data_IF_264310775563
#
_entry.id   IF_264310775563
#
_cell.length_a   1.000
_cell.length_b   1.000
_cell.length_c   1.000
_cell.angle_alpha   90.00
_cell.angle_beta   90.00
_cell.angle_gamma   90.00
#
_symmetry.space_group_name_H-M   'P 1'
#
loop_
_entity.id
_entity.type
_entity.pdbx_description
1 polymer ?
#
# COMPACT_ATOMS: atom_id res chain seq x y z
N UNK A 1 -35.19 -9.33 -50.41
CA UNK A 1 -35.14 -7.97 -50.78
C UNK A 1 -36.28 -8.06 -51.90
N UNK A 2 -37.00 -6.83 -52.36
CA UNK A 2 -37.93 -6.95 -53.51
C UNK A 2 -37.96 -5.34 -54.33
N UNK A 3 -38.46 -5.54 -55.48
CA UNK A 3 -37.96 -4.15 -56.34
C UNK A 3 -37.36 -3.07 -55.84
N UNK A 4 -36.66 -2.86 -55.29
CA UNK A 4 -35.67 -1.37 -55.07
C UNK A 4 -34.27 -1.54 -55.71
N UNK A 5 -34.32 -1.96 -56.23
CA UNK A 5 -32.95 -2.29 -57.30
C UNK A 5 -32.10 -1.11 -57.64
N UNK A 6 -31.39 -0.64 -56.68
CA UNK A 6 -30.17 0.30 -57.11
C UNK A 6 -30.63 1.55 -55.67
N UNK A 7 -31.54 1.19 -54.93
CA UNK A 7 -31.76 2.75 -53.67
C UNK A 7 -31.09 2.25 -52.32
N UNK A 8 -30.74 3.08 -51.96
CA UNK A 8 -29.79 3.39 -50.51
C UNK A 8 -31.10 2.48 -49.45
N UNK A 9 -30.92 1.43 -48.67
CA UNK A 9 -32.16 1.18 -47.98
C UNK A 9 -32.35 1.65 -46.37
N UNK A 10 -31.40 2.08 -46.13
CA UNK A 10 -31.88 2.76 -44.97
C UNK A 10 -30.49 3.49 -44.96
N UNK A 11 -30.48 5.01 -43.97
CA UNK A 11 -29.63 6.05 -43.60
C UNK A 11 -29.66 6.66 -42.50
N UNK A 12 -28.72 6.53 -41.65
CA UNK A 12 -27.99 6.96 -40.14
C UNK A 12 -26.91 7.63 -39.68
N UNK A 13 -27.40 8.28 -38.89
CA UNK A 13 -26.41 9.16 -37.93
C UNK A 13 -25.46 10.33 -38.68
N UNK A 14 -26.07 10.79 -39.90
CA UNK A 14 -26.38 11.96 -40.26
C UNK A 14 -28.03 12.74 -40.73
N UNK A 15 -28.87 12.78 -40.66
CA UNK A 15 -30.04 13.26 -41.65
C UNK A 15 -29.88 14.08 -42.46
N UNK A 16 -28.79 15.08 -42.91
CA UNK A 16 -28.70 16.07 -43.80
C UNK A 16 -28.30 15.51 -45.06
N UNK A 17 -27.29 14.37 -44.86
CA UNK A 17 -26.87 13.97 -46.10
C UNK A 17 -27.93 12.93 -47.45
N UNK A 18 -29.31 13.43 -46.59
CA UNK A 18 -30.38 12.58 -47.37
C UNK A 18 -31.70 13.76 -47.47
N UNK A 19 -31.23 15.31 -46.76
CA UNK A 19 -32.37 16.04 -47.45
C UNK A 19 -33.39 16.31 -45.57
N UNK A 20 -32.76 15.86 -44.97
CA UNK A 20 -33.62 15.92 -43.29
C UNK A 20 -32.64 16.20 -42.50
N UNK A 21 -33.85 16.65 -41.44
CA UNK A 21 -32.74 17.02 -40.03
C UNK A 21 -32.11 18.27 -40.09
N UNK A 22 -31.25 18.70 -38.94
CA UNK A 22 -30.58 19.66 -38.72
C UNK A 22 -28.89 19.60 -38.58
N UNK A 23 -28.03 20.22 -38.55
CA UNK A 23 -26.50 19.81 -37.78
C UNK A 23 -26.13 19.51 -36.71
N UNK A 24 -27.63 19.72 -35.87
CA UNK A 24 -27.22 19.20 -34.36
C UNK A 24 -27.91 17.77 -34.53
N UNK A 25 -28.63 17.53 -35.54
CA UNK A 25 -28.45 16.10 -35.71
C UNK A 25 -27.58 14.67 -36.22
N UNK A 26 -26.31 15.03 -36.55
CA UNK A 26 -25.13 14.46 -36.74
C UNK A 26 -24.71 13.78 -35.34
N UNK A 27 -24.34 12.77 -35.49
CA UNK A 27 -24.38 11.72 -34.95
C UNK A 27 -22.94 10.94 -35.20
N UNK A 28 -22.57 10.34 -36.60
CA UNK A 28 -21.80 9.70 -36.82
C UNK A 28 -20.86 11.15 -37.55
N UNK A 29 -19.48 10.81 -37.65
CA UNK A 29 -18.32 11.82 -37.91
C UNK A 29 -17.24 10.94 -38.41
N UNK A 30 -17.34 10.58 -39.53
CA UNK A 30 -16.52 9.46 -40.45
C UNK A 30 -16.92 8.18 -39.97
N UNK A 31 -17.48 7.16 -40.21
CA UNK A 31 -18.06 5.89 -39.88
C UNK A 31 -16.72 4.89 -40.06
N UNK A 32 -16.39 4.13 -39.40
CA UNK A 32 -15.37 3.08 -39.91
C UNK A 32 -15.78 1.66 -39.77
N UNK A 33 -15.64 0.31 -40.05
CA UNK A 33 -15.55 -0.69 -39.75
C UNK A 33 -16.97 -1.07 -39.25
N UNK A 34 -17.90 -0.63 -40.17
CA UNK A 34 -19.32 -1.25 -39.90
C UNK A 34 -19.65 -2.51 -40.23
N UNK A 35 -20.11 -3.00 -38.89
CA UNK A 35 -21.02 -4.34 -39.29
C UNK A 35 -21.74 -5.04 -38.46
N UNK A 36 -22.55 -6.27 -38.90
CA UNK A 36 -23.76 -7.01 -38.40
C UNK A 36 -23.46 -7.19 -36.66
N UNK A 37 -23.95 -7.40 -35.75
CA UNK A 37 -23.90 -8.03 -34.85
C UNK A 37 -24.08 -9.26 -34.76
N UNK A 38 -23.57 -10.32 -34.81
CA UNK A 38 -23.63 -11.76 -35.09
C UNK A 38 -24.71 -12.24 -33.69
N UNK A 39 -24.64 -13.68 -34.05
CA UNK A 39 -25.64 -14.05 -32.92
C UNK A 39 -25.12 -14.78 -31.39
N UNK A 40 -25.84 -14.36 -30.61
CA UNK A 40 -25.14 -14.87 -29.14
C UNK A 40 -24.29 -13.43 -28.43
N UNK A 41 -24.85 -12.50 -29.06
CA UNK A 41 -24.60 -10.83 -28.02
C UNK A 41 -26.02 -10.80 -27.80
N UNK A 42 -25.80 -10.12 -26.61
CA UNK A 42 -26.85 -9.15 -26.50
C UNK A 42 -27.83 -8.36 -27.38
N UNK A 43 -27.29 -8.25 -28.58
CA UNK A 43 -27.51 -6.78 -29.33
C UNK A 43 -27.65 -7.57 -30.69
N UNK A 44 -28.01 -8.71 -30.65
CA UNK A 44 -27.79 -9.75 -32.26
C UNK A 44 -28.59 -8.88 -33.58
N UNK A 45 -28.55 -8.63 -34.60
CA UNK A 45 -29.36 -8.05 -35.34
C UNK A 45 -29.10 -6.52 -35.85
N UNK A 46 -28.55 -6.22 -34.08
CA UNK A 46 -28.08 -4.51 -34.37
C UNK A 46 -26.62 -4.30 -35.40
N UNK A 47 -26.26 -2.85 -35.28
CA UNK A 47 -24.82 -3.07 -35.97
C UNK A 47 -24.39 -2.09 -35.09
N UNK A 48 -22.98 -2.66 -34.98
CA UNK A 48 -21.86 -1.98 -34.65
C UNK A 48 -21.03 -1.28 -35.42
N UNK A 49 -20.19 0.06 -34.86
CA UNK A 49 -19.67 0.82 -36.12
C UNK A 49 -18.55 1.57 -34.98
N UNK A 50 -17.65 1.63 -35.79
CA UNK A 50 -16.13 2.82 -34.97
C UNK A 50 -16.33 3.86 -35.83
N UNK A 51 -16.58 5.50 -34.56
CA UNK A 51 -17.01 6.55 -35.05
C UNK A 51 -15.94 7.25 -35.24
N UNK A 52 -15.08 7.94 -35.89
CA UNK A 52 -13.84 8.29 -36.06
C UNK A 52 -13.83 9.79 -35.32
N UNK A 53 -14.86 10.66 -35.75
CA UNK A 53 -15.05 12.02 -34.91
C UNK A 53 -14.18 12.97 -35.66
N UNK A 54 -14.04 12.84 -37.32
CA UNK A 54 -13.91 14.17 -38.06
C UNK A 54 -15.07 14.64 -37.88
N UNK A 55 -14.36 16.04 -37.50
CA UNK A 55 -14.86 17.23 -37.25
C UNK A 55 -15.53 17.43 -36.18
N UNK A 56 -15.66 16.09 -35.44
CA UNK A 56 -16.59 16.75 -33.97
C UNK A 56 -15.43 17.67 -33.51
N UNK A 57 -16.34 18.02 -32.21
CA UNK A 57 -15.41 19.27 -31.17
C UNK A 57 -16.39 19.03 -29.92
N UNK A 58 -15.56 18.98 -29.06
CA UNK A 58 -14.02 18.09 -28.96
C UNK A 58 -13.91 16.99 -29.66
N UNK A 59 -12.45 16.32 -29.93
CA UNK A 59 -12.06 15.92 -31.19
C UNK A 59 -11.76 14.46 -30.34
N UNK A 60 -12.84 13.79 -30.75
CA UNK A 60 -12.91 12.21 -29.68
C UNK A 60 -13.70 11.45 -31.00
N UNK A 61 -13.25 10.30 -30.75
CA UNK A 61 -13.73 8.94 -31.72
C UNK A 61 -14.85 8.12 -30.76
N UNK A 62 -15.92 7.43 -31.09
CA UNK A 62 -16.85 6.65 -30.22
C UNK A 62 -17.00 5.30 -31.32
N UNK A 63 -17.74 4.14 -30.05
CA UNK A 63 -17.68 3.12 -30.35
C UNK A 63 -19.31 3.07 -30.57
N UNK A 64 -19.78 2.57 -31.62
CA UNK A 64 -21.35 3.05 -31.48
C UNK A 64 -22.50 1.66 -31.89
N UNK A 65 -23.14 1.06 -31.01
CA UNK A 65 -24.36 0.03 -31.00
C UNK A 65 -25.33 0.76 -31.74
N UNK A 66 -25.75 0.68 -32.74
CA UNK A 66 -27.08 0.95 -33.34
C UNK A 66 -28.40 -0.19 -33.29
N UNK A 67 -29.72 -0.10 -33.80
CA UNK A 67 -30.79 -1.16 -33.68
C UNK A 67 -31.73 -0.48 -34.34
N UNK A 68 -31.59 -0.97 -35.80
CA UNK A 68 -32.46 -0.30 -37.06
C UNK A 68 -34.04 -1.14 -36.66
N UNK A 69 -34.73 -0.49 -36.97
CA UNK A 69 -36.11 -1.18 -36.88
C UNK A 69 -36.69 -1.87 -38.05
N UNK A 70 -36.72 -2.84 -37.90
CA UNK A 70 -37.16 -3.41 -39.35
C UNK A 70 -38.67 -3.80 -39.47
N UNK A 71 -39.62 -3.28 -40.19
CA UNK A 71 -41.06 -4.02 -40.12
C UNK A 71 -40.76 -4.56 -41.42
N UNK A 72 -41.36 -6.06 -41.79
CA UNK A 72 -41.53 -6.87 -43.01
C UNK A 72 -41.20 -6.77 -43.73
N UNK A 73 -39.41 -6.80 -43.58
CA UNK A 73 -38.31 -6.91 -44.49
C UNK A 73 -38.15 -5.23 -44.63
N UNK A 74 -38.53 -4.24 -44.45
CA UNK A 74 -38.42 -2.94 -45.18
C UNK A 74 -37.32 -1.91 -43.65
N UNK A 75 -36.82 -1.33 -43.78
CA UNK A 75 -36.36 -0.36 -42.42
C UNK A 75 -37.76 0.64 -42.33
N UNK A 76 -38.11 0.75 -41.29
CA UNK A 76 -39.24 1.58 -40.89
C UNK A 76 -38.43 3.63 -41.14
N UNK A 77 -39.56 4.38 -41.65
CA UNK A 77 -39.43 5.59 -41.93
C UNK A 77 -40.35 6.31 -40.86
N UNK A 78 -39.71 7.33 -40.09
CA UNK A 78 -40.27 8.01 -38.58
C UNK A 78 -41.43 9.03 -39.92
N UNK A 79 -42.43 9.75 -39.11
CA UNK A 79 -43.30 10.80 -39.33
C UNK A 79 -42.76 11.94 -40.38
N UNK A 80 -41.64 12.61 -39.25
CA UNK A 80 -40.39 13.27 -40.06
C UNK A 80 -39.50 13.38 -41.23
N UNK A 81 -39.54 11.65 -41.49
CA UNK A 81 -38.95 11.79 -42.56
C UNK A 81 -38.03 10.71 -42.67
N UNK A 82 -36.93 10.85 -41.50
CA UNK A 82 -36.02 10.29 -40.79
C UNK A 82 -36.00 8.55 -40.78
N UNK A 83 -34.90 7.92 -40.73
CA UNK A 83 -34.64 6.74 -40.19
C UNK A 83 -34.44 6.53 -38.52
N UNK A 84 -35.37 5.63 -37.84
CA UNK A 84 -34.62 5.63 -36.51
C UNK A 84 -33.58 4.56 -36.19
N UNK A 85 -32.62 4.26 -34.88
CA UNK A 85 -33.04 4.75 -33.70
C UNK A 85 -32.70 6.35 -33.82
N UNK A 86 -33.34 6.97 -32.65
CA UNK A 86 -32.91 8.61 -32.49
C UNK A 86 -31.52 8.68 -31.93
N UNK A 87 -30.71 7.56 -31.41
CA UNK A 87 -29.88 7.38 -31.01
C UNK A 87 -29.23 5.96 -31.02
N UNK A 88 -27.76 6.05 -30.04
CA UNK A 88 -27.31 4.35 -30.40
C UNK A 88 -27.97 3.81 -29.02
N UNK A 89 -27.94 2.54 -28.83
CA UNK A 89 -28.40 2.05 -28.03
C UNK A 89 -27.65 1.40 -26.78
N UNK A 90 -26.18 1.30 -27.29
CA UNK A 90 -25.12 1.58 -26.37
C UNK A 90 -24.26 2.56 -27.01
N UNK A 91 -22.91 2.73 -26.48
CA UNK A 91 -21.88 3.90 -27.21
C UNK A 91 -21.22 3.91 -26.12
N UNK A 92 -19.68 4.10 -26.31
CA UNK A 92 -18.23 3.79 -25.54
C UNK A 92 -17.46 4.74 -25.88
N UNK A 93 -16.36 5.65 -25.68
CA UNK A 93 -15.59 6.23 -25.78
C UNK A 93 -14.58 6.62 -24.36
N UNK A 94 -13.36 7.25 -24.72
CA UNK A 94 -12.58 7.77 -23.60
C UNK A 94 -12.29 9.29 -23.79
N UNK A 95 -13.24 9.96 -24.03
CA UNK A 95 -13.08 11.43 -24.53
C UNK A 95 -12.07 11.48 -25.26
N UNK A 96 -11.78 12.92 -25.35
CA UNK A 96 -10.13 13.59 -26.22
C UNK A 96 -9.40 12.36 -25.45
N UNK A 97 -8.90 11.46 -24.98
CA UNK A 97 -7.95 11.08 -24.33
C UNK A 97 -8.16 9.45 -25.44
N UNK A 98 -9.03 9.29 -26.66
CA UNK A 98 -9.13 8.20 -27.72
C UNK A 98 -9.62 8.93 -28.91
N UNK A 99 -8.87 9.40 -30.13
CA UNK A 99 -9.03 10.04 -30.99
C UNK A 99 -7.83 9.62 -31.99
N UNK A 100 -9.24 8.61 -33.06
CA UNK A 100 -8.34 8.13 -34.71
C UNK A 100 -9.12 8.70 -35.79
N UNK A 101 -8.75 9.69 -36.38
CA UNK A 101 -8.75 10.32 -37.15
C UNK A 101 -9.42 9.54 -38.36
N UNK A 102 -8.55 8.48 -38.41
CA UNK A 102 -8.66 7.45 -39.79
C UNK A 102 -8.43 5.74 -38.98
N UNK A 103 -8.21 4.74 -39.81
CA UNK A 103 -8.30 3.20 -39.80
C UNK A 103 -9.38 3.08 -38.26
N UNK A 104 -8.55 1.92 -37.77
CA UNK A 104 -10.06 1.71 -36.10
C UNK A 104 -10.86 0.75 -36.92
N UNK A 105 -11.50 0.17 -35.56
CA UNK A 105 -12.48 -0.77 -35.79
C UNK A 105 -13.65 -0.89 -34.26
N UNK A 106 -14.20 -1.92 -34.77
CA UNK A 106 -14.73 -2.53 -33.45
C UNK A 106 -15.60 -3.99 -34.15
N UNK A 107 -15.85 -4.72 -32.94
CA UNK A 107 -16.27 -6.05 -32.95
C UNK A 107 -17.00 -6.48 -31.80
N UNK A 108 -18.41 -6.76 -32.05
CA UNK A 108 -19.21 -7.25 -30.71
C UNK A 108 -18.92 -8.97 -30.41
N UNK A 109 -19.30 -9.52 -29.09
CA UNK A 109 -18.07 -10.55 -28.89
C UNK A 109 -19.11 -11.65 -28.25
N UNK A 110 -19.37 -12.40 -28.14
CA UNK A 110 -20.74 -13.75 -27.86
C UNK A 110 -20.85 -13.50 -26.44
N UNK A 111 -19.78 -12.79 -25.18
CA UNK A 111 -19.51 -12.75 -24.04
C UNK A 111 -20.35 -11.52 -23.57
N UNK A 112 -20.75 -10.64 -25.21
CA UNK A 112 -21.53 -9.17 -24.54
C UNK A 112 -20.66 -8.21 -24.31
N UNK A 113 -19.34 -8.70 -24.49
CA UNK A 113 -18.27 -7.42 -24.25
C UNK A 113 -18.01 -7.09 -25.66
N UNK A 114 -17.30 -5.73 -26.30
CA UNK A 114 -16.93 -5.20 -27.32
C UNK A 114 -15.57 -5.22 -27.65
N UNK A 115 -14.83 -5.71 -28.59
CA UNK A 115 -13.75 -5.59 -28.67
C UNK A 115 -13.41 -4.31 -29.80
N UNK A 116 -12.83 -3.68 -29.27
CA UNK A 116 -12.02 -2.20 -29.68
C UNK A 116 -10.74 -2.15 -30.40
N UNK A 117 -10.87 -1.80 -31.45
CA UNK A 117 -8.97 -1.41 -32.14
C UNK A 117 -9.08 -0.16 -32.37
N UNK A 118 -8.28 0.59 -31.55
CA UNK A 118 -7.63 2.20 -31.91
C UNK A 118 -6.56 1.97 -32.69
N UNK A 119 -6.65 1.89 -33.73
CA UNK A 119 -5.98 1.30 -34.95
C UNK A 119 -4.53 2.47 -35.08
N UNK A 120 -4.95 3.57 -34.97
CA UNK A 120 -3.94 5.08 -34.92
C UNK A 120 -2.58 4.60 -34.27
N UNK A 121 -3.05 4.09 -33.04
CA UNK A 121 -2.21 4.02 -31.79
C UNK A 121 -1.57 2.52 -31.42
N UNK A 122 -1.93 1.54 -32.81
CA UNK A 122 -2.02 0.29 -32.10
C UNK A 122 -2.53 -0.46 -31.18
N UNK A 123 -3.19 0.03 -30.74
CA UNK A 123 -3.84 -0.46 -29.16
C UNK A 123 -5.47 -0.94 -29.22
N UNK A 124 -5.48 -2.06 -28.55
CA UNK A 124 -6.78 -2.61 -28.56
C UNK A 124 -6.95 -2.70 -27.14
N UNK A 125 -8.66 -3.12 -26.59
CA UNK A 125 -9.24 -2.77 -25.39
C UNK A 125 -10.55 -3.67 -25.78
N UNK A 126 -10.53 -4.84 -24.94
CA UNK A 126 -11.75 -5.36 -24.81
C UNK A 126 -12.52 -5.04 -23.42
N UNK A 127 -14.13 -4.27 -24.25
CA UNK A 127 -14.73 -3.58 -23.61
C UNK A 127 -16.23 -4.30 -22.99
N UNK A 128 -16.23 -4.31 -21.28
CA UNK A 128 -17.68 -5.02 -20.92
C UNK A 128 -19.11 -3.96 -21.56
N UNK A 129 -19.65 -4.60 -21.09
CA UNK A 129 -21.32 -3.75 -21.48
C UNK A 129 -21.85 -2.58 -20.82
N UNK A 130 -20.83 -2.58 -19.34
CA UNK A 130 -20.96 -0.90 -18.40
C UNK A 130 -19.60 0.05 -18.62
N UNK A 131 -19.00 -0.47 -20.06
CA UNK A 131 -18.20 0.78 -20.16
C UNK A 131 -16.64 0.06 -19.75
N UNK A 132 -16.15 -1.16 -18.64
CA UNK A 132 -15.01 -1.31 -18.16
C UNK A 132 -14.09 -1.71 -19.70
N UNK A 133 -13.01 -1.53 -19.22
CA UNK A 133 -12.11 -2.63 -20.02
C UNK A 133 -11.26 -3.28 -19.08
N UNK A 134 -11.58 -4.07 -19.81
CA UNK A 134 -10.81 -5.86 -19.18
C UNK A 134 -10.30 -6.41 -19.35
N UNK A 135 -9.66 -5.78 -20.78
CA UNK A 135 -8.46 -6.44 -21.38
C UNK A 135 -7.64 -4.80 -22.10
N UNK A 136 -6.23 -5.00 -22.13
CA UNK A 136 -5.83 -4.16 -23.47
C UNK A 136 -4.52 -5.35 -23.80
N UNK A 137 -4.21 -4.36 -24.98
CA UNK A 137 -3.18 -5.20 -26.01
C UNK A 137 -2.70 -4.28 -26.74
N UNK A 138 -0.93 -3.86 -26.99
CA UNK A 138 -0.78 -2.99 -27.76
C UNK A 138 0.15 -3.81 -28.54
N UNK A 139 0.03 -3.70 -29.65
CA UNK A 139 0.86 -4.06 -30.98
C UNK A 139 2.28 -3.51 -30.81
N UNK A 140 3.39 -4.63 -30.54
CA UNK A 140 5.04 -4.54 -30.56
C UNK A 140 5.33 -4.57 -32.23
N UNK A 141 4.33 -4.27 -33.44
CA UNK A 141 5.17 -4.41 -34.50
C UNK A 141 4.90 -2.97 -35.27
N UNK A 142 6.17 -2.40 -35.24
CA UNK A 142 6.23 -1.07 -35.45
C UNK A 142 6.71 -1.73 -37.38
N UNK A 143 6.36 0.09 -38.12
CA UNK A 143 7.15 -0.23 -39.32
C UNK A 143 8.32 -0.48 -40.23
N UNK A 144 9.37 -0.60 -39.22
CA UNK A 144 10.61 -1.15 -39.41
C UNK A 144 10.69 -2.51 -39.10
N UNK A 145 9.23 -3.10 -38.48
CA UNK A 145 9.65 -4.34 -37.93
C UNK A 145 9.01 -4.50 -36.34
N UNK A 146 9.27 -6.05 -35.54
CA UNK A 146 9.02 -6.20 -34.06
C UNK A 146 9.56 -4.77 -33.20
N UNK A 147 9.78 -4.34 -32.16
CA UNK A 147 9.98 -4.18 -31.14
C UNK A 147 10.57 -4.86 -30.08
N UNK A 148 11.79 -5.00 -29.55
CA UNK A 148 12.13 -5.59 -27.86
C UNK A 148 11.10 -5.38 -26.86
N UNK A 149 11.21 -6.21 -26.06
CA UNK A 149 10.49 -6.30 -24.67
C UNK A 149 11.37 -5.01 -23.94
N UNK A 150 10.57 -4.68 -22.96
CA UNK A 150 11.17 -3.10 -22.48
C UNK A 150 11.06 -2.19 -23.11
N UNK A 151 11.13 -1.99 -24.73
CA UNK A 151 11.08 -0.75 -25.27
C UNK A 151 10.18 -0.22 -25.61
N UNK A 152 9.76 1.17 -25.73
CA UNK A 152 8.92 2.35 -25.50
C UNK A 152 8.06 2.35 -26.86
N UNK A 153 7.06 1.25 -26.90
CA UNK A 153 6.10 1.37 -28.46
C UNK A 153 5.80 2.64 -28.98
N UNK A 154 6.32 3.29 -29.89
CA UNK A 154 6.28 5.20 -30.50
C UNK A 154 4.30 4.98 -30.54
N UNK A 155 3.39 5.78 -30.05
CA UNK A 155 2.24 6.54 -30.48
C UNK A 155 2.03 6.60 -31.90
N UNK A 156 0.99 5.60 -32.46
CA UNK A 156 1.34 5.02 -33.70
C UNK A 156 1.22 6.22 -34.66
N UNK A 157 0.64 6.72 -35.41
CA UNK A 157 0.56 7.32 -36.72
C UNK A 157 1.25 9.13 -36.69
N UNK A 158 2.27 9.12 -35.98
CA UNK A 158 2.66 9.67 -35.43
C UNK A 158 4.35 10.50 -37.31
N UNK A 159 4.25 10.80 -37.56
CA UNK A 159 5.23 11.60 -38.60
C UNK A 159 6.53 11.57 -38.32
N UNK A 160 7.33 10.92 -38.59
CA UNK A 160 8.58 10.15 -38.22
C UNK A 160 8.87 9.44 -36.99
N UNK A 161 8.05 8.89 -36.60
CA UNK A 161 7.94 7.75 -35.80
C UNK A 161 8.08 5.90 -36.63
N UNK A 162 8.56 5.00 -36.15
CA UNK A 162 8.22 3.75 -36.69
C UNK A 162 6.75 3.40 -36.60
N UNK A 163 6.00 3.95 -35.97
CA UNK A 163 4.25 3.61 -36.15
C UNK A 163 3.85 2.12 -35.76
N UNK A 164 3.15 2.15 -35.11
CA UNK A 164 2.74 0.59 -34.41
C UNK A 164 1.69 0.01 -34.96
N UNK A 165 0.61 1.24 -36.00
CA UNK A 165 -0.51 1.00 -36.46
C UNK A 165 -1.17 0.18 -37.36
N UNK A 166 -2.31 -0.52 -36.01
CA UNK A 166 -3.26 -2.05 -36.36
C UNK A 166 -4.39 -1.37 -37.19
N UNK A 167 -4.48 -1.55 -38.48
CA UNK A 167 -5.62 -1.54 -39.37
C UNK A 167 -7.23 -1.94 -38.66
N UNK A 168 -7.25 -3.28 -38.60
CA UNK A 168 -8.13 -3.77 -37.65
C UNK A 168 -7.88 -5.32 -37.32
N UNK A 169 -8.42 -5.01 -36.11
CA UNK A 169 -8.59 -6.46 -35.01
C UNK A 169 -9.70 -7.92 -35.21
N UNK A 170 -9.81 -8.65 -35.33
CA UNK A 170 -10.69 -9.40 -35.36
C UNK A 170 -10.85 -10.85 -34.22
N UNK A 171 -11.79 -11.05 -33.52
CA UNK A 171 -11.94 -12.13 -32.24
C UNK A 171 -12.11 -13.26 -33.25
N UNK A 172 -11.91 -14.49 -32.95
CA UNK A 172 -12.40 -15.59 -33.61
C UNK A 172 -12.64 -16.75 -32.74
N UNK A 173 -13.85 -17.11 -32.28
CA UNK A 173 -13.91 -17.89 -31.15
C UNK A 173 -14.26 -19.79 -31.53
N UNK A 174 -13.55 -20.36 -30.59
CA UNK A 174 -13.33 -21.76 -30.65
C UNK A 174 -14.01 -22.60 -31.44
N UNK A 175 -15.65 -22.03 -31.33
CA UNK A 175 -16.64 -22.41 -31.95
C UNK A 175 -16.45 -22.41 -33.52
N UNK A 176 -15.86 -21.05 -34.18
CA UNK A 176 -15.75 -20.60 -35.70
C UNK A 176 -14.48 -21.34 -35.81
N UNK A 177 -13.53 -21.68 -34.95
CA UNK A 177 -12.11 -22.31 -35.46
C UNK A 177 -12.60 -23.90 -35.41
N UNK A 178 -13.58 -24.06 -34.54
CA UNK A 178 -14.19 -25.81 -34.85
C UNK A 178 -15.08 -26.12 -35.93
N UNK A 179 -16.09 -25.32 -36.26
CA UNK A 179 -16.90 -25.15 -37.40
C UNK A 179 -16.02 -24.72 -38.38
N UNK A 180 -15.26 -24.45 -39.06
CA UNK A 180 -14.23 -24.17 -40.19
C UNK A 180 -13.16 -25.34 -40.32
N UNK A 181 -13.11 -25.83 -39.67
CA UNK A 181 -11.72 -27.10 -39.27
C UNK A 181 -10.45 -26.32 -39.36
N UNK A 182 -10.29 -25.04 -38.68
CA UNK A 182 -9.11 -24.20 -38.15
C UNK A 182 -8.33 -24.56 -37.23
N UNK A 183 -7.53 -25.22 -37.32
CA UNK A 183 -6.10 -25.88 -36.20
C UNK A 183 -5.46 -24.53 -36.12
N UNK A 184 -5.18 -23.75 -34.73
CA UNK A 184 -4.23 -22.79 -34.66
C UNK A 184 -3.51 -23.26 -33.63
N UNK A 185 -1.65 -23.66 -33.97
CA UNK A 185 -0.60 -23.58 -33.20
C UNK A 185 -0.30 -22.33 -32.86
N UNK A 186 -0.02 -22.02 -31.75
CA UNK A 186 1.07 -20.92 -31.14
C UNK A 186 2.19 -20.98 -32.01
N UNK A 187 2.91 -19.92 -32.50
CA UNK A 187 4.11 -19.85 -33.28
C UNK A 187 4.96 -19.18 -31.74
N UNK A 188 6.45 -18.31 -32.06
CA UNK A 188 7.31 -17.57 -31.80
C UNK A 188 6.24 -16.73 -30.89
N UNK A 189 6.68 -15.82 -29.91
CA UNK A 189 6.56 -14.65 -29.72
C UNK A 189 6.56 -13.33 -30.56
N UNK A 190 5.86 -12.35 -30.81
CA UNK A 190 5.62 -11.34 -31.56
C UNK A 190 7.16 -10.18 -31.22
N UNK A 191 7.11 -9.78 -30.02
CA UNK A 191 8.46 -9.07 -29.55
C UNK A 191 9.59 -9.97 -29.47
N UNK A 192 10.22 -9.35 -30.14
CA UNK A 192 11.77 -10.05 -29.80
C UNK A 192 12.67 -10.44 -28.20
N UNK A 193 12.58 -11.58 -28.11
CA UNK A 193 12.79 -11.53 -27.03
C UNK A 193 13.98 -12.51 -26.63
N UNK A 194 15.23 -12.11 -25.53
CA UNK A 194 16.76 -12.70 -25.74
C UNK A 194 16.75 -13.83 -24.49
N UNK A 195 15.85 -15.05 -24.60
CA UNK A 195 16.21 -15.97 -23.10
C UNK A 195 17.38 -16.33 -22.79
N UNK A 196 17.98 -15.79 -22.10
CA UNK A 196 19.31 -15.77 -20.77
C UNK A 196 19.29 -16.89 -20.07
N UNK A 197 17.89 -17.72 -19.53
CA UNK A 197 17.48 -18.54 -18.73
C UNK A 197 16.94 -19.88 -19.76
N UNK A 198 17.19 -20.41 -21.06
CA UNK A 198 15.85 -21.20 -21.54
C UNK A 198 15.91 -22.77 -21.28
N UNK A 199 15.75 -22.85 -19.54
CA UNK A 199 15.53 -23.93 -18.90
C UNK A 199 14.40 -23.68 -18.00
N UNK A 200 14.06 -22.39 -17.36
CA UNK A 200 13.51 -21.65 -16.35
C UNK A 200 12.01 -21.27 -16.81
N UNK A 201 11.07 -20.76 -16.19
CA UNK A 201 9.80 -20.70 -16.42
C UNK A 201 9.72 -19.41 -15.75
N UNK A 202 10.40 -18.14 -15.92
CA UNK A 202 10.13 -17.12 -15.19
C UNK A 202 9.19 -16.40 -15.75
N UNK A 203 8.02 -16.58 -15.81
CA UNK A 203 6.34 -16.08 -16.22
C UNK A 203 5.65 -15.65 -15.23
N UNK A 204 5.60 -14.13 -15.32
CA UNK A 204 4.86 -13.24 -14.05
C UNK A 204 6.34 -12.67 -13.76
N UNK A 205 7.40 -13.35 -13.57
CA UNK A 205 8.76 -12.17 -12.91
C UNK A 205 9.99 -12.17 -13.58
N UNK A 206 9.54 -11.91 -14.65
CA UNK A 206 10.55 -11.78 -16.25
C UNK A 206 10.10 -9.98 -16.17
N UNK A 207 10.49 -8.94 -15.73
CA UNK A 207 10.31 -7.53 -15.76
C UNK A 207 10.81 -6.71 -16.60
N UNK A 208 12.29 -7.38 -16.91
CA UNK A 208 13.24 -6.34 -17.56
C UNK A 208 13.30 -7.02 -19.39
N UNK A 209 12.66 -8.49 -19.46
CA UNK A 209 12.56 -9.02 -20.54
C UNK A 209 13.91 -10.05 -21.28
N UNK A 210 14.32 -10.31 -20.05
CA UNK A 210 15.49 -11.76 -20.64
C UNK A 210 14.77 -12.59 -20.40
N UNK A 211 14.26 -13.00 -19.46
CA UNK A 211 13.75 -14.64 -19.50
C UNK A 211 14.28 -15.55 -17.90
N UNK A 212 15.38 -15.12 -17.54
CA UNK A 212 15.30 -15.10 -16.30
C UNK A 212 14.16 -14.99 -15.44
N UNK A 213 14.40 -15.71 -14.16
CA UNK A 213 13.44 -14.61 -13.11
C UNK A 213 14.56 -13.44 -12.19
N UNK A 214 13.56 -12.92 -12.25
CA UNK A 214 14.14 -11.29 -11.69
C UNK A 214 14.41 -11.44 -10.07
N UNK A 215 15.10 -10.64 -9.22
CA UNK A 215 15.85 -10.53 -8.26
C UNK A 215 15.90 -9.00 -7.97
N UNK A 216 14.65 -8.84 -7.20
CA UNK A 216 14.40 -7.17 -7.57
C UNK A 216 15.44 -6.37 -6.74
N UNK A 217 15.95 -6.96 -5.56
CA UNK A 217 16.69 -5.96 -4.27
C UNK A 217 18.19 -6.60 -4.78
N UNK A 218 18.52 -7.92 -4.84
CA UNK A 218 19.80 -8.29 -5.08
C UNK A 218 20.03 -9.44 -4.35
N UNK A 219 19.67 -10.00 -3.49
CA UNK A 219 20.58 -10.62 -2.16
C UNK A 219 20.82 -12.03 -2.80
N UNK A 220 20.42 -12.34 -3.75
CA UNK A 220 20.32 -13.45 -4.52
C UNK A 220 19.44 -15.00 -4.25
N UNK A 221 17.85 -14.66 -3.85
CA UNK A 221 16.80 -15.16 -3.73
C UNK A 221 15.78 -14.45 -4.33
N UNK A 222 15.28 -15.23 -5.71
CA UNK A 222 14.85 -15.19 -6.81
C UNK A 222 13.02 -14.63 -6.30
N UNK A 223 12.65 -13.06 -7.00
CA UNK A 223 11.65 -12.46 -6.70
C UNK A 223 10.00 -14.15 -5.90
N UNK A 224 10.05 -15.10 -6.95
CA UNK A 224 8.81 -15.81 -6.30
C UNK A 224 9.03 -16.66 -5.14
N UNK A 225 10.34 -16.55 -4.20
CA UNK A 225 10.92 -17.64 -2.98
C UNK A 225 11.07 -16.24 -2.14
N UNK A 226 11.61 -15.23 -2.42
CA UNK A 226 11.80 -14.17 -1.67
C UNK A 226 10.73 -13.76 -0.97
N UNK A 227 10.98 -13.61 0.72
CA UNK A 227 10.32 -13.04 1.69
C UNK A 227 9.63 -11.50 1.56
N UNK A 228 11.05 -11.04 0.76
CA UNK A 228 11.15 -9.55 1.27
C UNK A 228 11.99 -8.98 0.38
N UNK A 229 11.11 -8.40 -0.86
CA UNK A 229 11.28 -7.61 -1.71
C UNK A 229 11.62 -6.19 -1.53
N UNK A 230 12.86 -6.11 -0.57
CA UNK A 230 13.22 -4.81 -0.32
C UNK A 230 14.86 -5.34 0.45
N UNK A 231 14.94 -5.96 1.21
CA UNK A 231 16.52 -6.32 1.32
C UNK A 231 16.46 -7.98 2.20
N UNK A 232 17.99 -8.67 1.80
CA UNK A 232 18.50 -9.81 2.41
C UNK A 232 17.68 -10.52 3.15
N UNK A 233 16.83 -11.67 2.55
CA UNK A 233 15.91 -12.83 3.28
C UNK A 233 16.64 -13.10 4.38
N UNK A 234 17.85 -13.29 4.94
CA UNK A 234 18.87 -14.10 5.37
C UNK A 234 19.08 -13.06 6.94
N UNK A 235 18.61 -11.62 6.77
CA UNK A 235 18.83 -10.86 7.98
C UNK A 235 17.51 -10.98 8.98
N UNK A 236 17.94 -11.31 10.04
CA UNK A 236 16.75 -11.42 10.96
C UNK A 236 17.46 -11.91 12.08
N UNK A 237 17.46 -10.21 13.19
CA UNK A 237 18.18 -9.86 14.35
C UNK A 237 17.61 -10.80 15.33
N UNK A 238 16.56 -10.11 15.44
CA UNK A 238 15.33 -10.43 16.59
C UNK A 238 15.02 -11.83 16.73
N UNK A 239 14.86 -12.19 15.62
CA UNK A 239 14.55 -13.84 15.36
C UNK A 239 13.01 -14.06 15.08
N UNK A 240 12.22 -13.32 14.83
CA UNK A 240 10.71 -12.67 14.97
C UNK A 240 10.36 -13.79 13.49
N UNK A 241 11.34 -14.12 12.50
CA UNK A 241 10.95 -14.43 11.51
C UNK A 241 10.63 -13.94 10.27
N UNK A 242 10.46 -12.61 10.16
CA UNK A 242 10.46 -11.14 9.09
C UNK A 242 11.85 -11.00 8.91
N UNK A 243 12.32 -10.82 7.60
CA UNK A 243 13.67 -9.94 7.48
C UNK A 243 13.42 -8.58 7.59
N UNK A 244 14.49 -8.14 8.53
CA UNK A 244 14.83 -6.85 8.60
C UNK A 244 14.34 -5.23 7.85
N UNK A 245 14.84 -5.94 6.96
CA UNK A 245 14.54 -5.02 5.71
C UNK A 245 13.09 -4.92 5.42
N UNK A 246 12.10 -5.89 5.87
CA UNK A 246 10.48 -5.71 6.06
C UNK A 246 9.58 -5.70 7.02
N UNK A 247 10.41 -5.27 8.01
CA UNK A 247 9.94 -5.48 9.43
C UNK A 247 10.27 -3.83 9.92
N UNK A 248 9.29 -3.51 10.80
CA UNK A 248 8.78 -2.36 11.18
C UNK A 248 9.26 -2.42 12.92
N UNK A 249 10.06 -3.44 13.20
CA UNK A 249 9.62 -3.09 14.62
C UNK A 249 11.20 -4.08 15.25
N UNK A 250 12.59 -4.01 14.87
CA UNK A 250 13.53 -4.95 14.81
C UNK A 250 13.90 -4.46 15.96
N UNK A 251 14.21 -5.53 16.67
CA UNK A 251 14.55 -5.67 18.35
C UNK A 251 15.53 -6.53 18.82
N UNK A 252 16.63 -6.07 18.35
CA UNK A 252 18.18 -7.17 18.42
C UNK A 252 18.29 -7.72 19.52
N UNK A 253 18.02 -7.09 21.23
CA UNK A 253 17.51 -8.35 22.63
C UNK A 253 16.83 -8.46 23.05
N UNK A 254 15.29 -7.96 22.50
CA UNK A 254 13.69 -8.27 22.95
C UNK A 254 13.16 -7.37 24.10
N UNK A 255 14.06 -6.81 24.72
CA UNK A 255 13.63 -5.47 25.80
C UNK A 255 12.25 -5.02 25.46
N UNK A 256 11.95 -5.31 24.14
CA UNK A 256 10.98 -4.13 23.86
C UNK A 256 10.90 -2.99 23.25
N UNK A 257 11.97 -2.52 22.76
CA UNK A 257 12.41 -1.22 22.77
C UNK A 257 13.33 -1.54 20.98
N UNK A 258 12.22 -1.30 19.81
CA UNK A 258 13.21 -1.34 18.44
C UNK A 258 14.82 -0.14 18.36
N UNK A 259 15.27 -1.29 18.09
CA UNK A 259 16.72 -0.84 17.58
C UNK A 259 17.38 1.00 16.76
N UNK A 260 16.47 1.52 16.79
CA UNK A 260 16.28 2.82 16.04
C UNK A 260 15.69 3.75 17.25
N UNK A 261 14.81 3.40 18.32
CA UNK A 261 14.49 4.49 19.66
C UNK A 261 15.36 3.76 20.60
N UNK A 262 15.99 2.76 20.72
CA UNK A 262 16.80 2.00 22.02
C UNK A 262 18.12 3.12 22.47
N UNK A 263 18.13 2.94 23.62
CA UNK A 263 19.70 3.63 24.00
C UNK A 263 20.73 3.11 24.20
N UNK A 264 20.59 1.67 24.80
CA UNK A 264 21.13 0.96 25.29
C UNK A 264 21.70 -0.61 25.01
N UNK A 265 21.34 -0.80 22.89
CA UNK A 265 21.30 -1.89 22.72
C UNK A 265 22.83 -2.96 23.44
N UNK A 266 21.57 -3.83 23.40
CA UNK A 266 21.87 -5.35 23.86
C UNK A 266 21.43 -5.72 25.93
N UNK A 267 20.61 -4.20 26.32
CA UNK A 267 20.37 -4.27 27.72
C UNK A 267 18.87 -3.61 27.34
N UNK A 268 17.83 -3.87 28.87
CA UNK A 268 16.90 -3.58 28.89
C UNK A 268 16.87 -1.59 29.16
N UNK A 269 15.97 -0.91 27.91
CA UNK A 269 16.33 0.11 27.94
C UNK A 269 14.63 1.22 29.55
N UNK A 270 14.17 0.03 30.34
CA UNK A 270 13.31 0.18 31.07
C UNK A 270 14.03 0.05 32.69
N UNK A 271 14.81 -0.54 32.66
CA UNK A 271 15.93 -0.97 33.50
C UNK A 271 16.89 0.38 34.08
N UNK A 272 16.43 1.34 35.14
CA UNK A 272 17.26 2.36 35.49
C UNK A 272 16.94 3.00 37.04
N UNK A 273 18.10 2.31 37.51
CA UNK A 273 17.61 2.20 39.07
C UNK A 273 17.77 3.57 40.01
N UNK A 274 18.20 4.62 39.76
CA UNK A 274 18.90 5.51 40.49
C UNK A 274 17.29 6.47 39.87
N UNK A 275 17.14 6.76 38.67
CA UNK A 275 16.44 7.51 37.35
C UNK A 275 16.84 9.02 37.37
N UNK A 276 18.51 8.66 37.19
CA UNK A 276 19.23 9.43 35.97
C UNK A 276 18.85 9.98 34.73
N UNK A 277 18.29 8.53 33.99
CA UNK A 277 17.42 8.28 32.73
C UNK A 277 18.75 7.76 31.80
N UNK A 278 19.73 7.25 32.19
CA UNK A 278 20.51 6.27 31.81
C UNK A 278 20.43 5.08 32.35
N UNK A 279 20.24 3.98 31.53
CA UNK A 279 19.55 2.27 31.68
C UNK A 279 20.86 2.08 32.31
N UNK A 280 20.78 1.14 33.21
CA UNK A 280 21.36 0.35 34.03
C UNK A 280 22.71 -0.57 32.94
N UNK A 281 22.22 -0.72 32.16
CA UNK A 281 23.14 -1.93 31.26
C UNK A 281 24.27 -0.99 30.34
N UNK A 282 24.30 0.59 30.42
CA UNK A 282 25.11 1.01 29.45
C UNK A 282 25.33 2.34 30.88
N UNK A 283 25.36 2.13 31.67
CA UNK A 283 25.48 3.52 33.16
C UNK A 283 26.84 2.64 33.79
N UNK A 284 27.50 3.59 34.15
CA UNK A 284 29.06 3.34 34.86
C UNK A 284 28.97 3.76 36.30
N UNK A 285 28.42 4.23 36.73
CA UNK A 285 27.83 4.50 38.05
C UNK A 285 26.32 4.43 38.64
N UNK A 286 25.79 3.42 38.79
CA UNK A 286 24.56 3.28 39.53
C UNK A 286 24.59 3.70 40.82
N UNK A 287 23.86 4.81 41.40
CA UNK A 287 23.92 5.90 42.73
C UNK A 287 22.74 5.89 43.30
N UNK A 288 21.92 5.02 43.69
CA UNK A 288 20.51 5.09 44.02
C UNK A 288 20.17 6.22 45.39
N UNK A 289 20.60 6.89 46.21
CA UNK A 289 20.53 7.79 46.90
C UNK A 289 21.31 8.97 46.35
N UNK A 290 22.16 9.36 45.42
CA UNK A 290 22.79 10.42 44.71
C UNK A 290 23.60 11.13 45.39
N UNK A 291 24.65 10.37 46.05
CA UNK A 291 26.14 10.66 47.14
C UNK A 291 27.01 11.10 45.80
N UNK A 292 27.31 10.13 45.15
CA UNK A 292 28.27 10.05 44.09
C UNK A 292 29.21 8.78 44.56
N UNK A 293 28.64 8.10 45.47
CA UNK A 293 29.01 6.70 45.31
C UNK A 293 28.20 5.51 44.73
N UNK A 294 28.40 4.37 43.89
CA UNK A 294 27.86 3.41 43.25
C UNK A 294 27.51 2.42 44.25
N UNK A 295 26.06 2.15 44.14
CA UNK A 295 25.43 0.85 44.56
C UNK A 295 26.53 0.09 45.41
N UNK A 296 27.35 -0.76 44.67
CA UNK A 296 28.67 -1.89 44.49
C UNK A 296 30.12 -1.19 45.34
N UNK A 297 30.23 0.02 45.58
CA UNK A 297 30.95 0.60 46.49
C UNK A 297 30.51 1.45 47.95
N UNK A 298 29.07 1.17 48.39
CA UNK A 298 28.34 2.67 49.31
C UNK A 298 28.29 1.29 49.99
N UNK A 299 28.47 1.98 51.58
CA UNK A 299 28.46 1.65 52.61
C UNK A 299 27.47 2.30 53.47
N UNK A 300 26.37 2.46 53.07
CA UNK A 300 25.30 3.49 53.72
C UNK A 300 23.65 3.97 53.60
N UNK A 301 23.72 2.87 51.92
CA UNK A 301 22.48 2.86 51.43
C UNK A 301 20.68 3.58 51.94
N UNK A 302 20.91 4.78 51.36
CA UNK A 302 20.39 5.87 51.53
C UNK A 302 20.64 6.94 52.06
N UNK A 303 22.23 7.14 52.31
CA UNK A 303 22.50 8.41 52.65
C UNK A 303 24.36 8.71 52.50
N UNK A 304 24.61 9.63 52.48
CA UNK A 304 26.02 10.18 51.85
C UNK A 304 26.78 9.69 52.69
N UNK A 305 27.55 8.60 52.17
CA UNK A 305 28.86 7.71 52.77
C UNK A 305 30.11 8.64 52.82
N UNK A 306 30.05 9.91 52.77
CA UNK A 306 31.55 11.04 52.44
C UNK A 306 30.73 11.83 53.71
N UNK A 307 30.13 11.62 54.64
CA UNK A 307 29.05 12.55 55.37
C UNK A 307 29.50 11.64 57.06
N UNK A 308 30.67 11.95 57.44
CA UNK A 308 31.22 11.04 58.76
C UNK A 308 31.74 12.27 59.81
N UNK A 309 30.49 13.03 60.52
CA UNK A 309 30.88 14.19 61.14
C UNK A 309 31.93 13.88 62.55
N UNK A 310 31.70 12.69 63.39
CA UNK A 310 32.97 12.26 64.77
C UNK A 310 34.34 11.27 64.24
N UNK A 311 34.23 10.60 62.92
CA UNK A 311 35.65 10.89 62.45
C UNK A 311 35.60 8.81 63.01
N UNK A 312 34.44 8.44 63.51
CA UNK A 312 34.36 6.77 63.67
C UNK A 312 35.10 6.22 62.14
N UNK A 313 34.31 5.97 61.31
CA UNK A 313 34.41 5.88 60.20
C UNK A 313 33.18 5.19 59.79
N UNK A 314 32.15 4.94 60.57
CA UNK A 314 31.12 4.77 60.19
C UNK A 314 30.68 6.16 59.33
N UNK A 315 29.48 6.59 58.17
CA UNK A 315 28.77 7.48 58.18
C UNK A 315 27.38 7.85 58.59
N UNK A 316 27.35 9.24 58.86
CA UNK A 316 26.59 9.57 59.73
C UNK A 316 24.90 8.92 59.73
N UNK A 317 24.59 8.71 58.36
CA UNK A 317 23.10 7.99 58.46
C UNK A 317 22.56 6.31 59.13
N UNK A 318 24.05 6.12 59.34
CA UNK A 318 23.80 4.11 59.39
C UNK A 318 24.72 4.01 60.80
N UNK A 319 24.81 5.19 61.46
CA UNK A 319 25.72 5.20 63.04
C UNK A 319 24.32 4.94 63.52
N UNK A 320 24.28 4.17 64.42
CA UNK A 320 23.44 4.41 66.18
C UNK A 320 23.52 5.33 66.85
N UNK A 321 25.36 5.78 66.81
CA UNK A 321 25.72 6.31 67.86
C UNK A 321 26.87 7.43 68.08
N UNK A 322 26.18 8.27 66.60
CA UNK A 322 26.41 9.65 66.20
C UNK A 322 26.67 10.32 67.42
N UNK A 323 28.12 11.30 67.42
CA UNK A 323 28.75 11.67 69.13
C UNK A 323 29.50 13.26 68.09
N UNK A 324 28.75 13.88 68.54
CA UNK A 324 29.52 15.28 67.70
C UNK A 324 30.29 16.35 68.36
N UNK A 325 30.29 15.24 69.56
CA UNK A 325 31.89 16.27 70.39
C UNK A 325 32.48 14.89 71.18
N UNK A 326 32.25 13.97 70.82
CA UNK A 326 33.39 13.12 71.23
C UNK A 326 33.53 12.71 72.44
N UNK A 327 31.96 12.66 73.64
CA UNK A 327 32.35 12.47 75.02
C UNK A 327 31.89 10.88 75.73
N UNK A 328 30.60 9.89 74.28
CA UNK A 328 30.78 9.13 74.30
C UNK A 328 28.71 8.66 75.03
N UNK A 329 28.29 9.95 74.33
CA UNK A 329 27.06 9.88 74.37
C UNK A 329 26.70 10.58 72.90
N UNK A 330 25.59 9.63 72.55
CA UNK A 330 24.71 9.88 71.18
C UNK A 330 23.90 11.20 71.05
N UNK A 331 23.75 12.04 70.05
CA UNK A 331 23.18 13.15 69.57
C UNK A 331 21.89 13.16 70.17
N UNK A 332 21.02 12.13 70.08
CA UNK A 332 19.42 11.86 70.28
C UNK A 332 19.57 12.01 71.28
N UNK A 333 20.36 11.77 72.84
CA UNK A 333 20.42 11.58 73.60
C UNK A 333 21.10 12.88 74.57
N UNK A 334 22.09 13.43 74.13
CA UNK A 334 22.95 14.69 74.64
C UNK A 334 22.11 16.05 75.10
N UNK A 335 22.71 16.21 75.91
CA UNK A 335 21.72 17.13 76.55
C UNK A 335 22.46 19.24 76.01
N UNK A 336 23.57 18.33 75.50
CA UNK A 336 24.17 19.66 75.02
C UNK A 336 25.92 19.22 74.88
N UNK A 337 26.46 20.14 73.51
CA UNK A 337 27.49 19.90 73.22
C UNK A 337 28.42 20.60 74.05
N UNK A 338 28.86 19.37 74.29
CA UNK A 338 30.91 18.97 75.51
C UNK A 338 30.62 18.56 77.06
N UNK A 339 30.85 16.44 76.82
CA UNK A 339 30.90 16.18 78.35
C UNK A 339 29.89 16.19 78.66
N UNK A 340 28.63 15.73 78.77
CA UNK A 340 27.07 15.80 79.25
C UNK A 340 27.24 14.66 81.00
N UNK A 341 28.80 14.08 80.73
CA UNK A 341 28.63 13.22 82.07
C UNK A 341 28.98 14.03 83.35
N UNK A 342 29.76 15.51 83.46
CA UNK A 342 29.94 16.51 84.31
C UNK A 342 28.17 17.39 84.54
N UNK A 343 27.38 16.81 85.69
CA UNK A 343 26.56 17.60 86.58
C UNK A 343 27.36 18.06 87.99
N UNK A 344 27.89 19.55 87.98
CA UNK A 344 28.45 19.82 89.02
C UNK A 344 27.78 19.84 90.61
N UNK A 345 26.31 20.17 90.45
CA UNK A 345 25.60 20.92 91.19
C UNK A 345 24.73 19.88 91.22
N UNK A 346 24.08 18.96 90.64
CA UNK A 346 23.12 18.12 90.46
C UNK A 346 21.48 18.29 89.90
N UNK A 347 21.54 19.37 89.31
CA UNK A 347 19.84 19.31 88.95
C UNK A 347 19.18 19.20 87.88
N UNK A 348 20.37 18.06 87.01
CA UNK A 348 19.92 17.64 85.62
C UNK A 348 20.32 18.54 84.72
N UNK A 349 20.78 19.61 84.56
CA UNK A 349 21.59 20.18 83.32
C UNK A 349 22.79 20.29 83.25
N UNK A 350 23.23 19.51 81.73
CA UNK A 350 25.16 19.22 82.16
C UNK A 350 25.90 20.41 82.34
N UNK A 351 27.14 20.65 82.67
CA UNK A 351 27.78 22.13 83.35
C UNK A 351 27.89 22.82 81.53
N UNK A 352 27.62 22.02 80.49
CA UNK A 352 28.28 22.78 79.55
C UNK A 352 27.46 23.40 78.81
N UNK A 353 26.04 23.02 78.68
CA UNK A 353 25.03 24.07 78.36
C UNK A 353 24.36 24.88 80.28
N UNK A 354 24.36 24.23 80.97
CA UNK A 354 24.15 25.07 82.15
C UNK A 354 25.01 26.07 82.50
N UNK A 355 23.47 27.61 82.55
CA UNK A 355 23.78 28.92 82.37
C UNK A 355 24.55 29.07 84.35
N UNK A 356 24.22 27.82 85.02
CA UNK A 356 24.49 28.23 86.66
C UNK A 356 25.49 27.38 87.59
N UNK A 357 26.30 26.37 86.79
CA UNK A 357 26.81 25.06 87.11
C UNK A 357 26.74 24.83 88.54
N UNK A 358 26.18 24.90 89.82
CA UNK A 358 26.84 24.98 90.94
C UNK A 358 25.69 25.42 92.32
N UNK A 359 24.12 25.44 91.85
CA UNK A 359 23.01 26.16 92.48
C UNK A 359 21.47 25.39 92.44
N UNK A 360 21.47 23.97 92.79
CA UNK A 360 20.69 23.03 92.83
C UNK A 360 18.80 23.88 92.75
N UNK A 361 18.15 23.32 92.69
CA UNK A 361 16.44 23.94 92.46
C UNK A 361 15.61 22.81 92.62
N UNK A 362 14.45 22.56 92.99
CA UNK A 362 13.30 21.89 93.92
C UNK A 362 12.49 21.58 92.64
N UNK A 363 12.03 20.24 92.51
CA UNK A 363 10.77 19.33 91.74
C UNK A 363 9.46 19.43 91.79
N UNK A 364 8.62 19.72 90.42
CA UNK A 364 7.55 18.77 90.74
C UNK A 364 6.73 18.39 89.11
N UNK A 365 6.90 17.08 88.71
CA UNK A 365 5.82 16.21 88.25
C UNK A 365 4.62 17.00 87.10
N UNK A 366 4.71 16.17 85.65
CA UNK A 366 3.16 15.53 85.15
C UNK A 366 1.94 16.12 84.54
N UNK A 367 1.91 16.04 83.38
CA UNK A 367 0.01 16.32 82.70
C UNK A 367 0.10 14.74 81.57
N UNK A 368 -0.63 14.23 81.22
CA UNK A 368 -1.00 13.43 80.27
C UNK A 368 -2.51 13.56 79.90
N UNK A 369 -2.60 13.32 78.02
CA UNK A 369 -3.92 12.87 77.26
C UNK A 369 -3.37 13.04 75.57
N UNK A 370 -3.81 12.08 74.96
CA UNK A 370 -4.94 11.54 74.35
C UNK A 370 -5.43 12.23 72.85
N UNK A 371 -6.29 12.04 72.38
CA UNK A 371 -6.73 10.26 71.37
C UNK A 371 -6.94 9.93 69.86
N UNK A 372 -7.41 9.13 69.61
CA UNK A 372 -7.95 8.23 68.09
C UNK A 372 -8.12 9.41 66.93
N UNK A 373 -8.15 8.53 65.93
CA UNK A 373 -9.01 8.88 64.79
C UNK A 373 -8.91 7.52 63.60
N UNK A 374 -9.93 7.11 62.68
CA UNK A 374 -9.55 6.23 61.97
C UNK A 374 -11.01 6.40 60.58
N UNK A 375 -10.74 5.26 59.59
CA UNK A 375 -11.78 5.37 58.41
C UNK A 375 -10.55 5.61 56.68
N UNK A 376 -11.52 5.08 55.61
CA UNK A 376 -11.98 3.57 54.91
C UNK A 376 -12.40 3.66 53.42
N UNK A 377 -12.09 2.87 52.57
CA UNK A 377 -12.96 2.46 50.99
C UNK A 377 -13.26 3.79 50.15
N UNK A 378 -13.77 3.77 48.57
CA UNK A 378 -13.95 2.14 48.57
C UNK A 378 -14.03 2.75 46.66
N UNK A 379 -14.38 1.22 45.83
CA UNK A 379 -14.26 1.10 44.34
C UNK A 379 -15.62 1.92 43.09
N UNK A 380 -15.34 1.82 41.91
CA UNK A 380 -15.67 0.37 41.03
C UNK A 380 -15.62 1.14 39.38
N UNK A 381 -15.27 -0.05 38.69
CA UNK A 381 -15.95 -0.68 36.91
C UNK A 381 -16.46 0.17 35.95
N UNK A 382 -15.92 0.15 34.55
CA UNK A 382 -15.90 -1.30 33.78
C UNK A 382 -16.93 -1.68 32.86
N UNK A 383 -16.30 -2.07 31.16
CA UNK A 383 -17.76 -2.24 30.27
C UNK A 383 -16.99 -3.06 29.14
N UNK A 384 -16.83 -3.34 27.59
CA UNK A 384 -16.99 -4.57 26.46
C UNK A 384 -17.58 -3.98 25.03
N UNK A 385 -16.95 -4.74 24.52
CA UNK A 385 -18.08 -5.38 23.00
C UNK A 385 -17.17 -6.12 22.02
N UNK A 386 -17.74 -7.09 20.61
CA UNK A 386 -17.61 -7.04 19.66
C UNK A 386 -18.33 -7.20 18.53
N UNK A 387 -18.12 -8.28 16.96
CA UNK A 387 -17.59 -9.51 16.40
C UNK A 387 -17.56 -9.53 14.84
N UNK A 388 -16.99 -10.28 14.14
CA UNK A 388 -17.47 -11.22 13.08
C UNK A 388 -17.22 -10.58 11.74
N UNK A 389 -17.07 -11.25 10.60
CA UNK A 389 -16.63 -12.70 9.89
C UNK A 389 -17.05 -13.43 8.34
N UNK A 390 -16.10 -14.45 7.93
CA UNK A 390 -15.82 -15.25 7.23
C UNK A 390 -15.90 -14.96 5.59
N UNK A 391 -15.55 -15.62 4.97
CA UNK A 391 -15.52 -16.30 3.41
C UNK A 391 -15.29 -16.09 1.61
N UNK A 392 -14.55 -17.11 0.92
CA UNK A 392 -15.05 -16.65 -0.49
C UNK A 392 -13.77 -16.72 -1.50
N UNK A 393 -14.03 -17.72 -2.96
CA UNK A 393 -12.96 -17.83 -3.76
C UNK A 393 -13.51 -18.15 -4.95
N UNK A 394 -12.42 -18.60 -6.13
CA UNK A 394 -12.69 -19.39 -7.75
C UNK A 394 -11.90 -18.50 -8.60
N UNK A 395 -12.08 -18.88 -10.04
CA UNK A 395 -10.98 -19.05 -10.93
C UNK A 395 -11.53 -18.49 -12.48
N UNK A 396 -11.20 -18.69 -14.09
CA UNK A 396 -10.71 -17.98 -14.62
C UNK A 396 -11.37 -18.14 -16.35
N UNK A 397 -11.63 -17.48 -17.60
CA UNK A 397 -11.66 -17.36 -18.77
C UNK A 397 -10.92 -17.12 -20.07
N UNK A 398 -10.58 -17.76 -21.04
CA UNK A 398 -9.51 -17.18 -22.05
C UNK A 398 -10.03 -17.33 -23.61
N UNK A 399 -9.10 -16.04 -24.28
CA UNK A 399 -9.74 -15.77 -25.23
C UNK A 399 -8.90 -15.38 -26.11
N UNK A 400 -8.83 -15.32 -27.92
CA UNK A 400 -8.24 -14.92 -28.58
C UNK A 400 -7.97 -14.26 -29.64
N UNK A 401 -7.42 -13.51 -30.69
CA UNK A 401 -7.64 -12.58 -31.60
C UNK A 401 -6.69 -12.72 -32.41
N UNK A 402 -6.72 -11.95 -34.10
CA UNK A 402 -5.94 -12.01 -35.22
C UNK A 402 -6.20 -10.33 -35.57
N UNK A 403 -5.12 -9.86 -36.19
CA UNK A 403 -4.84 -8.58 -36.44
C UNK A 403 -4.15 -8.75 -38.00
N UNK A 404 -4.52 -7.29 -38.93
CA UNK A 404 -3.62 -6.98 -39.94
C UNK A 404 -3.28 -5.73 -40.11
N UNK A 405 -1.90 -5.12 -39.96
CA UNK A 405 -1.12 -4.20 -40.58
C UNK A 405 -0.94 -4.02 -41.92
N UNK A 406 -0.96 -2.94 -41.86
CA UNK A 406 -0.72 -1.91 -43.45
C UNK A 406 0.41 -2.03 -43.75
N UNK A 407 0.71 -2.23 -45.20
CA UNK A 407 2.02 -2.55 -45.67
C UNK A 407 2.87 -3.55 -46.33
N UNK A 408 2.38 -4.62 -45.18
CA UNK A 408 3.33 -6.79 -45.76
C UNK A 408 2.34 -6.99 -45.18
N UNK A 409 1.69 -8.26 -45.51
CA UNK A 409 0.23 -9.03 -45.76
C UNK A 409 0.47 -10.15 -44.40
N UNK A 410 1.14 -9.24 -43.36
CA UNK A 410 0.82 -10.47 -42.17
C UNK A 410 0.20 -10.51 -40.94
N UNK A 411 -0.39 -11.47 -41.17
CA UNK A 411 -1.56 -12.04 -39.61
C UNK A 411 -0.88 -12.32 -38.71
N UNK A 412 -1.27 -11.61 -37.45
CA UNK A 412 -0.87 -12.02 -36.18
C UNK A 412 -1.88 -12.18 -35.15
N UNK A 413 -1.47 -13.17 -34.37
CA UNK A 413 -2.34 -14.06 -33.39
C UNK A 413 -2.13 -13.05 -31.75
N UNK A 414 -2.65 -12.67 -31.12
CA UNK A 414 -2.47 -13.16 -29.48
C UNK A 414 -3.44 -13.33 -28.66
N UNK A 415 -3.43 -14.11 -27.66
CA UNK A 415 -3.55 -15.44 -26.86
C UNK A 415 -4.01 -14.20 -25.69
N UNK A 416 -5.18 -14.11 -25.14
CA UNK A 416 -5.49 -13.72 -23.56
C UNK A 416 -5.12 -14.75 -22.91
N UNK A 417 -4.01 -14.87 -22.40
CA UNK A 417 -3.94 -15.24 -20.68
C UNK A 417 -5.02 -15.00 -20.01
N UNK A 418 -4.87 -16.02 -18.65
CA UNK A 418 -5.78 -15.59 -17.67
C UNK A 418 -5.38 -15.91 -16.57
#
# INVERSE_FOLDING_TARGET
MSGKGGDILYRWGNPQVYDRGLSSDQQLFAQHDVQWIQAGHGQEGGLIVFNNGNGRYPAYSSVDIIQPTLENGSYTLEENGTYGPPGPAWSWDQGEAMYAGSISGAQALPNGHVLVTYGTQGTLYEVSPKGEIVWTYIGPIGSSGPFTQGEVIPEGNRAGSTANAIFKGTHYTSGYLNATGQTISSGSYLEQWTDRCPSEEAWGWDRDGDGCVDDTDGDGVPDPFDRCLAGDDNLDLDQDNTPDACDEFVDSDADGVKDSDDRCQGHDDAVDQDEDGTPDGCDDLIDQDGDGTADSEDRCQGHDDAVDQDGDGTPDGCDDLLDSDGDGIADDQDMCEGDDTQDTDGDGVPDACDTSPTDQLEDSENITEQVNASESTTNEVGDTATASMFDGAALPVAALLLFTVFGSGLWWLARRRT
#
